data_IF_509697520175
#
_entry.id   IF_509697520175
#
_cell.length_a   1.000
_cell.length_b   1.000
_cell.length_c   1.000
_cell.angle_alpha   90.00
_cell.angle_beta   90.00
_cell.angle_gamma   90.00
#
_symmetry.space_group_name_H-M   'P 1'
#
loop_
_entity.id
_entity.type
_entity.pdbx_description
1 polymer ?
#
# COMPACT_ATOMS: atom_id res chain seq x y z
N UNK A 1 42.03 29.40 10.16
CA UNK A 1 40.88 28.07 9.71
C UNK A 1 40.12 27.76 10.74
N UNK A 2 38.94 27.52 10.87
CA UNK A 2 38.04 27.00 12.25
C UNK A 2 37.60 25.97 12.07
N UNK A 3 38.38 25.36 13.27
CA UNK A 3 37.75 24.02 13.31
C UNK A 3 36.26 23.88 13.93
N UNK A 4 35.50 23.37 12.94
CA UNK A 4 33.80 22.64 13.21
C UNK A 4 34.19 21.59 13.94
N UNK A 5 34.41 21.26 15.15
CA UNK A 5 34.09 20.49 16.02
C UNK A 5 32.70 19.68 15.92
N UNK A 6 32.16 18.88 14.84
CA UNK A 6 31.21 18.66 14.79
C UNK A 6 30.74 17.47 16.17
N UNK A 7 30.06 18.31 16.71
CA UNK A 7 29.72 17.25 18.04
C UNK A 7 28.29 16.40 17.49
N UNK A 8 28.94 15.35 17.40
CA UNK A 8 28.71 13.77 16.87
C UNK A 8 27.06 13.14 17.76
N UNK A 9 27.11 13.67 19.00
CA UNK A 9 26.04 13.16 20.08
C UNK A 9 25.30 14.29 20.10
N UNK A 10 24.07 14.28 19.79
CA UNK A 10 22.99 15.20 20.16
C UNK A 10 22.18 14.83 21.19
N UNK A 11 22.33 15.61 21.84
CA UNK A 11 21.55 14.93 22.79
C UNK A 11 20.32 15.70 23.05
N UNK A 12 19.09 15.92 22.04
CA UNK A 12 18.09 16.45 22.44
C UNK A 12 16.60 16.01 22.65
N UNK A 13 15.93 16.43 23.28
CA UNK A 13 14.48 15.92 23.61
C UNK A 13 13.70 16.45 22.28
N UNK A 14 13.04 15.08 21.75
CA UNK A 14 12.08 15.10 20.37
C UNK A 14 11.10 16.17 21.27
N UNK A 15 10.79 16.93 20.28
CA UNK A 15 9.90 18.27 20.51
C UNK A 15 8.56 17.31 19.91
N UNK A 16 7.68 17.11 21.14
CA UNK A 16 6.61 16.68 20.36
C UNK A 16 5.22 17.40 20.40
N UNK A 17 5.30 17.68 19.16
CA UNK A 17 4.49 19.15 18.58
C UNK A 17 2.67 18.42 18.99
N UNK A 18 2.04 18.93 18.75
CA UNK A 18 0.36 18.61 18.37
C UNK A 18 0.29 18.48 16.83
N UNK A 19 -0.33 17.89 16.47
CA UNK A 19 -0.68 17.06 15.46
C UNK A 19 -1.29 18.50 14.53
N UNK A 20 -1.98 19.47 14.86
CA UNK A 20 -2.50 21.08 14.04
C UNK A 20 -1.23 21.77 13.96
N UNK A 21 0.01 21.62 15.11
CA UNK A 21 0.85 22.11 14.79
C UNK A 21 1.93 21.74 13.89
N UNK A 22 2.16 20.38 13.71
CA UNK A 22 2.56 19.55 12.52
C UNK A 22 1.96 19.97 11.02
N UNK A 23 0.87 19.68 11.31
CA UNK A 23 -0.08 20.31 10.12
C UNK A 23 0.14 21.70 9.40
N UNK A 24 0.17 22.56 10.23
CA UNK A 24 0.35 24.13 10.62
C UNK A 24 1.74 24.30 9.55
N UNK A 25 2.78 23.54 9.88
CA UNK A 25 4.14 23.63 9.49
C UNK A 25 4.60 23.03 8.04
N UNK A 26 3.21 22.48 7.70
CA UNK A 26 3.27 21.81 6.50
C UNK A 26 4.48 20.77 6.90
N UNK A 27 4.87 19.77 7.55
CA UNK A 27 5.29 18.78 7.89
C UNK A 27 4.81 17.44 7.63
N UNK A 28 2.98 17.74 7.30
CA UNK A 28 2.31 17.12 6.81
C UNK A 28 1.95 16.89 5.73
N UNK A 29 2.47 17.54 4.76
CA UNK A 29 2.33 18.19 3.31
C UNK A 29 2.96 16.79 2.70
N UNK A 30 2.00 15.40 2.79
CA UNK A 30 1.88 14.44 2.01
C UNK A 30 0.73 14.55 0.45
N UNK A 31 0.51 15.54 0.33
CA UNK A 31 -0.66 16.25 -0.38
C UNK A 31 -0.04 16.32 -1.43
N UNK A 32 2.01 16.62 -1.85
CA UNK A 32 1.83 16.51 -2.77
C UNK A 32 1.44 15.38 -3.50
N UNK A 33 1.29 15.37 -5.29
CA UNK A 33 0.95 14.30 -5.83
C UNK A 33 2.33 13.02 -6.01
N UNK A 34 2.22 12.14 -5.06
CA UNK A 34 3.65 11.18 -5.52
C UNK A 34 3.02 10.30 -6.84
N UNK A 35 3.68 10.92 -7.85
CA UNK A 35 3.64 9.97 -9.45
C UNK A 35 4.12 8.34 -8.98
N UNK A 36 3.48 7.84 -8.24
CA UNK A 36 3.61 6.37 -7.78
C UNK A 36 4.69 5.82 -9.22
N UNK A 37 5.53 5.47 -9.41
CA UNK A 37 6.55 4.91 -10.54
C UNK A 37 5.84 3.87 -11.02
N UNK A 38 4.89 4.03 -12.18
CA UNK A 38 3.75 2.61 -12.77
C UNK A 38 4.81 1.88 -13.34
N UNK A 39 6.42 1.55 -13.18
CA UNK A 39 7.33 0.72 -13.46
C UNK A 39 7.28 -0.35 -12.08
N UNK A 40 7.31 0.29 -11.35
CA UNK A 40 7.39 -0.84 -9.94
C UNK A 40 6.00 -1.97 -10.12
N UNK A 41 6.94 -3.09 -10.56
CA UNK A 41 6.13 -4.32 -10.92
C UNK A 41 6.62 -5.62 -10.22
N UNK A 42 6.82 -5.38 -8.80
CA UNK A 42 7.10 -6.45 -7.94
C UNK A 42 6.34 -8.06 -8.80
N UNK A 43 7.60 -9.37 -8.14
CA UNK A 43 7.04 -10.22 -8.76
C UNK A 43 5.77 -10.68 -7.45
N UNK A 44 4.64 -11.28 -7.94
CA UNK A 44 3.36 -11.95 -6.97
C UNK A 44 3.70 -13.28 -6.94
N UNK A 45 4.55 -14.11 -7.84
CA UNK A 45 4.43 -15.48 -7.89
C UNK A 45 3.98 -16.25 -6.81
N UNK A 46 4.53 -15.89 -5.24
CA UNK A 46 4.39 -16.24 -3.96
C UNK A 46 2.23 -16.47 -3.91
N UNK A 47 1.77 -15.09 -4.12
CA UNK A 47 1.02 -14.78 -3.86
C UNK A 47 -0.28 -15.66 -5.03
N UNK A 48 0.59 -16.00 -6.44
CA UNK A 48 -0.40 -16.62 -7.41
C UNK A 48 -0.49 -18.36 -6.90
N UNK A 49 0.84 -19.08 -6.22
CA UNK A 49 0.84 -20.48 -6.02
C UNK A 49 -0.23 -20.23 -4.75
N UNK A 50 -0.32 -19.40 -3.66
CA UNK A 50 -1.05 -19.33 -2.28
C UNK A 50 -2.95 -19.72 -2.85
N UNK A 51 -3.03 -18.92 -3.57
CA UNK A 51 -4.25 -18.50 -4.77
C UNK A 51 -4.87 -20.23 -5.17
N UNK A 52 -3.69 -21.03 -6.02
CA UNK A 52 -4.01 -21.94 -6.39
C UNK A 52 -4.47 -23.35 -5.55
N UNK A 53 -3.60 -22.74 -4.25
CA UNK A 53 -3.74 -23.83 -3.07
C UNK A 53 -5.15 -23.97 -2.39
N UNK A 54 -5.41 -22.56 -2.31
CA UNK A 54 -6.48 -22.64 -1.22
C UNK A 54 -7.45 -21.21 -1.98
N UNK A 55 -8.26 -21.12 -2.49
CA UNK A 55 -9.19 -20.35 -3.28
C UNK A 55 -9.90 -19.64 -2.16
N UNK A 56 -10.01 -18.93 -1.01
CA UNK A 56 -10.88 -17.86 -0.15
C UNK A 56 -10.88 -16.71 -0.09
N UNK A 57 -12.01 -15.94 0.60
CA UNK A 57 -11.83 -14.54 0.40
C UNK A 57 -10.97 -13.57 1.07
N UNK A 58 -10.63 -14.26 1.97
CA UNK A 58 -9.37 -13.30 2.67
C UNK A 58 -8.03 -13.50 2.05
N UNK A 59 -7.60 -14.57 1.13
CA UNK A 59 -6.78 -14.39 0.55
C UNK A 59 -6.76 -13.77 -0.82
N UNK A 60 -8.32 -14.07 -1.67
CA UNK A 60 -8.23 -12.64 -2.72
C UNK A 60 -8.46 -11.27 -1.90
N UNK A 61 -8.47 -11.09 -1.23
CA UNK A 61 -8.50 -9.52 -0.67
C UNK A 61 -7.26 -9.61 -0.35
N UNK A 62 -5.81 -10.06 0.22
CA UNK A 62 -4.71 -9.65 0.58
C UNK A 62 -4.38 -9.69 -1.14
N UNK A 63 -4.26 -10.85 -1.82
CA UNK A 63 -3.43 -10.35 -3.16
C UNK A 63 -4.03 -8.61 -3.97
N UNK A 64 -5.55 -8.69 -4.02
CA UNK A 64 -6.00 -7.60 -4.80
C UNK A 64 -5.63 -6.20 -4.22
N UNK A 65 -4.88 -6.59 -2.79
CA UNK A 65 -4.66 -5.19 -2.16
C UNK A 65 -3.40 -4.93 -2.54
N UNK A 66 -2.53 -6.14 -2.96
CA UNK A 66 -1.20 -6.23 -3.34
C UNK A 66 -1.08 -5.90 -5.01
N UNK A 67 -1.84 -6.32 -5.82
CA UNK A 67 -2.02 -6.09 -6.75
C UNK A 67 -2.33 -4.35 -7.12
N UNK A 68 -2.99 -4.00 -6.80
CA UNK A 68 -3.56 -2.45 -6.92
C UNK A 68 -1.91 -1.87 -6.37
N UNK A 69 -1.54 -1.66 -5.34
CA UNK A 69 -0.56 -1.54 -4.94
C UNK A 69 1.22 -1.41 -5.97
N UNK A 70 0.79 -2.55 -6.52
CA UNK A 70 2.02 -3.52 -7.67
C UNK A 70 1.70 -3.10 -8.74
N UNK A 71 0.65 -2.49 -9.32
CA UNK A 71 0.57 -2.02 -10.83
C UNK A 71 0.87 -3.73 -10.73
N UNK A 72 -0.33 -4.44 -10.71
CA UNK A 72 -0.25 -5.79 -11.60
C UNK A 72 -2.08 -5.92 -12.04
N UNK A 73 -2.84 -5.35 -11.52
CA UNK A 73 -4.62 -5.17 -11.85
C UNK A 73 -4.54 -5.90 -13.31
N UNK A 74 -3.57 -5.60 -14.38
CA UNK A 74 -3.55 -6.57 -15.45
C UNK A 74 -3.18 -8.14 -15.38
N UNK A 75 -2.83 -8.59 -14.60
CA UNK A 75 -2.41 -9.94 -14.46
C UNK A 75 -3.58 -11.12 -14.46
N UNK A 76 -3.39 -12.41 -15.50
CA UNK A 76 -5.12 -12.57 -15.59
C UNK A 76 -5.28 -13.26 -14.34
N UNK A 77 -4.40 -13.58 -13.35
CA UNK A 77 -5.14 -14.12 -12.01
C UNK A 77 -5.44 -13.28 -11.18
N UNK A 78 -4.95 -11.90 -11.03
CA UNK A 78 -5.64 -10.83 -10.67
C UNK A 78 -7.14 -10.69 -11.11
N UNK A 79 -7.13 -11.05 -11.80
CA UNK A 79 -8.66 -10.44 -13.04
C UNK A 79 -9.57 -11.62 -12.34
N UNK A 80 -9.29 -13.50 -12.48
CA UNK A 80 -9.49 -14.13 -11.79
C UNK A 80 -10.03 -14.10 -10.75
N UNK A 81 -9.09 -13.50 -9.90
CA UNK A 81 -9.38 -13.51 -8.09
C UNK A 81 -10.42 -11.88 -8.10
N UNK A 82 -10.77 -11.25 -8.89
CA UNK A 82 -11.40 -9.95 -8.85
C UNK A 82 -12.90 -10.01 -9.00
N UNK A 83 -12.95 -11.08 -10.15
CA UNK A 83 -14.20 -11.86 -10.27
C UNK A 83 -14.76 -12.63 -9.64
N UNK A 84 -14.07 -13.57 -8.82
CA UNK A 84 -14.40 -14.64 -7.79
C UNK A 84 -14.65 -13.52 -6.39
N UNK A 85 -14.11 -12.65 -6.36
CA UNK A 85 -14.92 -11.64 -5.72
C UNK A 85 -15.94 -11.14 -5.63
N UNK A 86 -16.41 -10.53 -6.97
CA UNK A 86 -17.46 -10.21 -7.24
C UNK A 86 -18.47 -11.22 -7.53
N UNK A 87 -18.56 -12.35 -7.47
CA UNK A 87 -19.49 -13.78 -7.14
C UNK A 87 -19.68 -14.17 -5.81
N UNK A 88 -19.04 -13.42 -5.20
CA UNK A 88 -18.97 -13.99 -3.06
C UNK A 88 -19.45 -12.82 -2.81
N UNK A 89 -20.17 -11.56 -2.95
CA UNK A 89 -20.38 -10.31 -2.53
C UNK A 89 -21.14 -10.57 -1.33
N UNK A 90 -21.92 -11.54 -1.05
CA UNK A 90 -22.42 -11.79 0.53
C UNK A 90 -21.37 -12.43 1.60
N UNK A 91 -20.03 -12.13 1.39
CA UNK A 91 -19.23 -12.79 2.45
C UNK A 91 -17.97 -11.59 2.23
N UNK A 92 -17.67 -11.14 0.91
CA UNK A 92 -16.84 -10.10 0.72
C UNK A 92 -17.43 -8.74 1.74
N UNK A 93 -15.91 -8.08 1.91
CA UNK A 93 -16.44 -6.59 2.91
C UNK A 93 -16.69 -5.56 1.34
N UNK A 94 -17.07 -4.19 1.72
CA UNK A 94 -17.44 -3.37 0.81
C UNK A 94 -16.15 -2.62 0.06
N UNK A 95 -15.15 -2.87 0.98
CA UNK A 95 -13.71 -2.63 0.81
C UNK A 95 -12.82 -3.37 -0.51
N UNK A 96 -13.40 -4.73 -0.40
CA UNK A 96 -12.76 -5.80 -1.37
C UNK A 96 -13.52 -5.54 -2.38
N UNK A 97 -15.25 -5.43 -2.27
CA UNK A 97 -15.97 -5.24 -3.64
C UNK A 97 -15.46 -4.03 -4.46
N UNK A 98 -15.24 -2.64 -3.49
CA UNK A 98 -14.50 -1.66 -3.90
C UNK A 98 -13.59 -2.00 -5.33
N UNK A 99 -12.90 -2.29 -4.21
CA UNK A 99 -11.01 -2.71 -4.67
C UNK A 99 -11.28 -3.72 -5.94
N UNK A 100 -11.88 -4.50 -6.33
CA UNK A 100 -12.22 -5.66 -7.08
C UNK A 100 -12.91 -4.84 -8.51
N UNK A 101 -13.93 -4.11 -8.11
CA UNK A 101 -14.26 -3.05 -9.49
C UNK A 101 -13.21 -2.29 -10.14
N UNK A 102 -11.95 -1.98 -9.15
CA UNK A 102 -11.04 -1.08 -9.71
C UNK A 102 -10.18 -1.43 -10.47
N UNK A 103 -10.02 -3.26 -10.51
CA UNK A 103 -9.13 -4.03 -11.19
C UNK A 103 -9.50 -4.85 -12.15
#
# INVERSE_FOLDING_TARGET
MAHLIEKKDRHVIPNWRSFENTAKLGELNGSESINLDSTFKPDISDLVEDWKETQNIGIAGDILGVAIICNQEEHPVVQNISQFVLQNKNIATNAMIDAANTV
#
